data_IF_327676803203
#
_entry.id   IF_327676803203
#
_cell.length_a   1.000
_cell.length_b   1.000
_cell.length_c   1.000
_cell.angle_alpha   90.00
_cell.angle_beta   90.00
_cell.angle_gamma   90.00
#
_symmetry.space_group_name_H-M   'P 1'
#
loop_
_entity.id
_entity.type
_entity.pdbx_description
1 polymer ?
#
# COMPACT_ATOMS: atom_id res chain seq x y z
N UNK A 1 -7.65 24.94 10.40
CA UNK A 1 -7.69 23.63 9.06
C UNK A 1 -8.65 23.16 8.49
N UNK A 2 -9.50 23.27 7.72
CA UNK A 2 -10.61 23.21 7.06
C UNK A 2 -9.75 22.04 5.88
N UNK A 3 -10.38 20.45 6.49
CA UNK A 3 -10.40 19.99 5.46
C UNK A 3 -11.70 19.53 4.77
N UNK A 4 -11.53 20.10 3.59
CA UNK A 4 -12.48 19.89 2.20
C UNK A 4 -12.69 18.47 2.07
N UNK A 5 -13.98 17.97 2.47
CA UNK A 5 -14.17 16.88 2.21
C UNK A 5 -14.50 16.54 0.49
N UNK A 6 -13.29 15.08 -0.09
CA UNK A 6 -13.39 15.27 -1.34
C UNK A 6 -14.89 15.03 -2.43
N UNK A 7 -14.95 15.62 -3.07
CA UNK A 7 -16.13 15.55 -3.68
C UNK A 7 -16.11 14.28 -4.56
N UNK A 8 -16.94 13.13 -3.66
CA UNK A 8 -16.94 12.31 -5.03
C UNK A 8 -17.53 12.24 -5.85
N UNK A 9 -17.70 11.47 -7.00
CA UNK A 9 -18.45 11.51 -7.67
C UNK A 9 -19.82 10.61 -7.56
N UNK A 10 -21.21 11.70 -7.67
CA UNK A 10 -22.23 10.90 -7.84
C UNK A 10 -22.32 9.65 -8.22
N UNK A 11 -22.98 8.49 -7.73
CA UNK A 11 -23.34 7.20 -8.04
C UNK A 11 -24.79 7.35 -9.29
N UNK A 12 -25.27 8.67 -10.04
CA UNK A 12 -25.86 8.56 -10.84
C UNK A 12 -25.43 9.21 -12.17
N UNK A 13 -24.09 8.53 -12.91
CA UNK A 13 -23.63 8.29 -13.74
C UNK A 13 -22.98 7.03 -14.13
N UNK A 14 -23.25 5.67 -13.63
CA UNK A 14 -22.83 5.15 -13.81
C UNK A 14 -22.98 3.91 -14.92
N UNK A 15 -22.91 5.22 -16.11
CA UNK A 15 -23.02 4.25 -17.74
C UNK A 15 -22.19 3.49 -17.76
N UNK A 16 -22.44 2.33 -19.12
CA UNK A 16 -21.65 1.22 -19.28
C UNK A 16 -20.46 1.58 -19.28
N UNK A 17 -19.15 0.75 -18.90
CA UNK A 17 -18.06 1.11 -19.38
C UNK A 17 -17.50 1.12 -20.62
N UNK A 18 -16.53 2.06 -21.06
CA UNK A 18 -16.46 1.31 -22.84
C UNK A 18 -15.38 0.32 -22.03
N UNK A 19 -15.37 0.00 -23.81
CA UNK A 19 -14.54 -1.48 -23.85
C UNK A 19 -13.20 -1.12 -23.59
N UNK A 20 -12.78 0.29 -24.38
CA UNK A 20 -11.23 0.36 -23.48
C UNK A 20 -10.73 0.44 -22.30
N UNK A 21 -12.18 0.77 -21.48
CA UNK A 21 -12.08 0.98 -19.68
C UNK A 21 -12.08 -0.12 -19.18
N UNK A 22 -12.96 -1.10 -19.95
CA UNK A 22 -12.88 -2.53 -19.31
C UNK A 22 -11.96 -3.44 -19.69
N UNK A 23 -10.85 -2.84 -20.73
CA UNK A 23 -9.86 -3.77 -21.31
C UNK A 23 -8.85 -3.16 -20.12
N UNK A 24 -8.85 -1.91 -20.11
CA UNK A 24 -8.08 -0.93 -18.91
C UNK A 24 -7.42 -2.16 -17.47
N UNK A 25 -8.65 -2.36 -17.39
CA UNK A 25 -9.14 -3.16 -15.66
C UNK A 25 -8.12 -4.12 -16.05
N UNK A 26 -8.40 -5.52 -17.26
CA UNK A 26 -7.78 -6.53 -17.52
C UNK A 26 -6.90 -6.39 -17.14
N UNK A 27 -5.87 -5.59 -18.07
CA UNK A 27 -4.37 -5.36 -18.62
C UNK A 27 -3.89 -4.25 -17.02
N UNK A 28 -4.31 -4.17 -15.61
CA UNK A 28 -3.71 -3.90 -15.20
C UNK A 28 -3.83 -5.62 -14.07
N UNK A 29 -4.72 -6.33 -14.39
CA UNK A 29 -4.96 -7.73 -13.39
C UNK A 29 -3.82 -8.30 -13.91
N UNK A 30 -3.32 -8.29 -15.78
CA UNK A 30 -2.57 -9.58 -16.16
C UNK A 30 -1.52 -9.32 -16.19
N UNK A 31 -0.95 -7.27 -16.38
CA UNK A 31 0.42 -6.94 -16.43
C UNK A 31 1.06 -6.95 -15.11
N UNK A 32 -0.08 -6.26 -14.19
CA UNK A 32 0.58 -6.38 -12.53
C UNK A 32 2.09 -6.80 -12.32
N UNK A 33 2.93 -6.39 -11.79
CA UNK A 33 4.25 -7.61 -11.31
C UNK A 33 4.05 -6.64 -9.59
N UNK A 34 4.68 -7.73 -9.18
CA UNK A 34 5.05 -7.31 -7.63
C UNK A 34 6.44 -6.66 -7.35
N UNK A 35 6.34 -5.25 -7.42
CA UNK A 35 7.11 -4.45 -7.41
C UNK A 35 7.64 -4.36 -5.37
N UNK A 36 8.69 -4.76 -5.15
CA UNK A 36 9.23 -4.75 -4.15
C UNK A 36 10.66 -3.59 -4.02
N UNK A 37 11.47 -3.21 -5.39
CA UNK A 37 11.91 -2.31 -5.62
C UNK A 37 11.52 -0.72 -5.47
N UNK A 38 12.06 -0.26 -4.84
CA UNK A 38 11.45 1.24 -4.23
C UNK A 38 12.73 2.21 -4.93
N UNK A 39 12.15 3.60 -5.60
CA UNK A 39 13.14 4.67 -6.06
C UNK A 39 13.21 5.63 -4.68
N UNK A 40 14.61 5.49 -4.40
CA UNK A 40 14.89 6.07 -2.79
C UNK A 40 15.05 7.14 -3.19
N UNK A 41 14.94 8.08 -2.30
CA UNK A 41 14.99 9.58 -2.48
C UNK A 41 13.94 10.94 -3.37
N UNK A 42 12.37 9.37 -4.17
CA UNK A 42 11.93 10.20 -4.76
C UNK A 42 10.26 10.18 -3.90
N UNK A 43 10.34 11.64 -3.69
CA UNK A 43 8.62 12.18 -3.29
C UNK A 43 7.67 11.61 -4.10
N UNK A 44 6.81 10.90 -3.36
CA UNK A 44 5.20 10.84 -3.97
C UNK A 44 4.32 11.98 -4.25
N UNK A 45 4.66 12.73 -5.47
CA UNK A 45 3.82 13.89 -5.22
C UNK A 45 2.26 13.82 -4.82
N UNK A 46 1.87 15.11 -4.38
CA UNK A 46 0.91 14.72 -3.38
C UNK A 46 -0.64 14.60 -3.94
N UNK A 47 -0.65 14.68 -5.55
CA UNK A 47 -1.98 14.30 -6.54
C UNK A 47 -2.21 12.95 -6.46
N UNK A 48 -1.06 12.51 -7.16
CA UNK A 48 -1.06 10.67 -6.53
C UNK A 48 -1.24 10.07 -5.45
N UNK A 49 -0.58 10.38 -4.25
CA UNK A 49 -0.75 10.10 -3.17
C UNK A 49 -2.49 10.30 -2.57
N UNK A 50 -3.24 11.33 -2.85
CA UNK A 50 -4.20 11.61 -2.90
C UNK A 50 -5.66 11.28 -3.72
N UNK A 51 -5.20 10.55 -5.18
CA UNK A 51 -6.02 9.59 -5.57
C UNK A 51 -5.44 7.71 -5.24
N UNK A 52 -4.53 7.44 -4.73
CA UNK A 52 -4.22 6.33 -4.33
C UNK A 52 -4.92 6.36 -3.12
N UNK A 53 -5.27 7.25 -1.88
CA UNK A 53 -6.03 7.29 -0.91
C UNK A 53 -7.04 7.09 -1.18
N UNK A 54 -7.68 7.95 -2.29
CA UNK A 54 -9.00 7.92 -2.49
C UNK A 54 -9.48 6.27 -2.93
N UNK A 55 -8.75 6.12 -3.87
CA UNK A 55 -9.08 4.47 -4.24
C UNK A 55 -9.44 4.05 -3.35
N UNK A 56 -8.49 3.26 -1.98
CA UNK A 56 -8.42 2.71 -1.18
C UNK A 56 -10.05 3.33 -0.65
N UNK A 57 -10.09 4.65 -0.36
CA UNK A 57 -11.27 4.50 0.81
C UNK A 57 -12.60 3.93 -0.46
N UNK A 58 -12.85 3.92 -1.55
CA UNK A 58 -13.78 3.39 -2.10
C UNK A 58 -13.46 1.87 -1.77
N UNK A 59 -12.69 1.35 -1.04
CA UNK A 59 -13.27 -0.03 -1.15
C UNK A 59 -14.52 -0.58 -0.60
N UNK A 60 -15.21 -1.77 -0.36
CA UNK A 60 -16.00 -2.25 0.20
C UNK A 60 -16.48 -2.91 1.58
N UNK A 61 -17.43 -1.88 2.30
CA UNK A 61 -17.46 -2.65 3.88
C UNK A 61 -18.62 -3.03 4.55
N UNK A 62 -19.04 -3.34 5.35
CA UNK A 62 -19.96 -3.91 5.87
C UNK A 62 -20.84 -2.58 6.40
N UNK A 63 -22.50 -2.78 5.67
CA UNK A 63 -23.05 -1.49 5.93
C UNK A 63 -21.96 0.33 5.89
N UNK A 64 -21.36 -0.17 4.88
CA UNK A 64 -20.83 1.33 4.65
C UNK A 64 -19.96 2.07 5.76
N UNK A 65 -19.59 1.00 6.57
CA UNK A 65 -18.83 1.17 7.96
C UNK A 65 -17.87 2.11 7.64
N UNK A 66 -16.66 1.88 6.41
CA UNK A 66 -15.74 2.37 6.27
C UNK A 66 -14.61 2.42 7.72
N UNK A 67 -13.92 1.05 8.30
CA UNK A 67 -14.09 1.15 9.56
C UNK A 67 -11.76 1.24 9.61
N UNK A 68 -11.91 1.96 9.04
CA UNK A 68 -10.39 2.03 8.09
C UNK A 68 -9.81 3.60 8.46
N UNK A 69 -8.46 3.96 8.96
CA UNK A 69 -7.90 5.21 8.93
C UNK A 69 -6.43 5.11 8.33
N UNK A 70 -5.77 5.86 7.34
CA UNK A 70 -4.83 6.16 7.04
C UNK A 70 -3.79 6.87 7.55
N UNK A 71 -2.97 6.08 7.71
CA UNK A 71 -1.51 6.85 8.76
C UNK A 71 -0.46 7.45 7.48
N UNK A 72 0.11 8.20 7.08
CA UNK A 72 0.87 8.68 6.16
C UNK A 72 2.66 8.57 7.26
N UNK A 73 2.89 7.82 6.65
CA UNK A 73 4.32 8.64 7.79
C UNK A 73 5.82 8.99 6.90
N UNK A 74 5.92 9.99 6.95
CA UNK A 74 7.30 10.72 6.45
C UNK A 74 7.97 11.00 7.04
N UNK A 75 8.22 11.03 8.53
CA UNK A 75 9.14 11.56 9.72
C UNK A 75 10.27 10.69 8.98
N UNK A 76 12.00 10.33 8.67
CA UNK A 76 12.61 9.93 9.07
C UNK A 76 12.25 8.74 10.21
N UNK A 77 12.83 9.65 11.35
CA UNK A 77 13.00 8.59 12.34
C UNK A 77 12.26 7.77 12.90
N UNK A 78 10.80 8.40 12.37
CA UNK A 78 9.25 7.62 12.70
C UNK A 78 10.06 5.95 11.91
N UNK A 79 10.05 6.15 10.62
CA UNK A 79 10.16 5.42 9.87
C UNK A 79 11.35 4.63 10.18
N UNK A 80 12.38 5.03 10.54
CA UNK A 80 13.34 3.88 11.07
C UNK A 80 13.22 3.21 11.92
N UNK A 81 12.57 3.58 13.27
CA UNK A 81 11.62 2.99 14.47
C UNK A 81 10.44 1.86 14.07
N UNK A 82 10.24 1.63 12.85
CA UNK A 82 9.09 1.01 12.56
C UNK A 82 9.77 0.50 12.06
N UNK A 83 11.30 -0.08 10.81
CA UNK A 83 12.26 -0.47 10.57
C UNK A 83 12.90 -1.48 11.82
N UNK A 84 13.09 -0.67 12.36
CA UNK A 84 13.98 -1.60 14.20
C UNK A 84 12.64 -2.38 14.24
N UNK A 85 11.59 -2.52 14.36
CA UNK A 85 10.47 -3.03 15.30
C UNK A 85 10.06 -4.52 14.30
N UNK A 86 10.44 -4.07 13.17
CA UNK A 86 9.90 -5.05 11.86
C UNK A 86 11.38 -5.92 11.76
N UNK A 87 12.90 -5.43 12.28
CA UNK A 87 13.82 -6.28 12.35
C UNK A 87 13.72 -7.20 13.71
N UNK A 88 13.80 -6.78 15.02
CA UNK A 88 13.26 -7.45 15.65
C UNK A 88 12.18 -8.66 15.99
N UNK A 89 11.15 -8.42 15.22
CA UNK A 89 9.98 -8.94 14.99
C UNK A 89 10.35 -10.53 14.24
N UNK A 90 11.21 -9.99 12.70
CA UNK A 90 11.61 -10.90 12.38
C UNK A 90 12.58 -11.64 12.64
N UNK A 91 13.29 -11.35 13.37
CA UNK A 91 14.62 -12.19 14.22
C UNK A 91 13.98 -12.75 15.30
N UNK A 92 12.78 -12.42 15.77
CA UNK A 92 12.39 -13.43 17.07
C UNK A 92 11.34 -14.67 16.01
N UNK A 93 11.18 -14.29 14.79
CA UNK A 93 10.69 -15.13 14.52
C UNK A 93 11.22 -16.52 13.98
N UNK A 94 12.27 -15.88 13.47
CA UNK A 94 12.95 -16.89 12.24
C UNK A 94 14.01 -17.58 13.20
N UNK A 95 13.83 -17.06 14.61
CA UNK A 95 14.48 -17.78 15.63
C UNK A 95 13.33 -19.17 16.07
N UNK A 96 12.45 -19.59 15.67
CA UNK A 96 11.57 -20.33 16.14
C UNK A 96 11.54 -21.47 14.92
N UNK A 97 12.42 -21.37 13.72
CA UNK A 97 12.64 -22.40 12.77
C UNK A 97 13.55 -23.02 13.05
N UNK A 98 13.38 -24.37 11.99
CA UNK A 98 14.50 -24.94 11.87
C UNK A 98 15.73 -24.47 11.10
N UNK A 99 17.33 -25.21 11.35
CA UNK A 99 18.26 -23.91 10.34
C UNK A 99 18.02 -23.74 8.96
N UNK A 100 17.59 -24.96 8.26
CA UNK A 100 17.18 -24.69 6.60
C UNK A 100 16.40 -23.49 6.61
N UNK A 101 14.71 -23.75 7.44
CA UNK A 101 13.73 -23.30 7.11
C UNK A 101 14.47 -21.30 7.80
N UNK A 102 15.29 -20.92 8.20
CA UNK A 102 15.58 -19.92 9.01
C UNK A 102 16.03 -19.23 7.59
N UNK A 103 17.22 -20.51 7.53
CA UNK A 103 18.14 -20.03 6.35
C UNK A 103 17.43 -19.32 5.12
N UNK A 104 16.17 -19.49 4.33
CA UNK A 104 15.44 -19.11 3.75
C UNK A 104 14.77 -18.23 4.10
N UNK A 105 14.16 -18.24 5.23
CA UNK A 105 12.94 -17.23 5.57
C UNK A 105 13.89 -15.92 5.72
N UNK A 106 15.10 -15.75 6.06
CA UNK A 106 15.86 -14.38 5.91
C UNK A 106 16.48 -13.81 5.02
N UNK A 107 15.82 -14.71 3.79
CA UNK A 107 16.49 -14.40 2.60
C UNK A 107 15.52 -13.57 1.94
N UNK A 108 14.16 -14.12 2.22
CA UNK A 108 13.03 -13.06 1.90
C UNK A 108 13.20 -11.29 2.54
N UNK A 109 13.00 -10.68 1.53
CA UNK A 109 13.22 -9.14 2.03
C UNK A 109 11.70 -8.65 1.88
N UNK A 110 11.89 -7.51 3.08
CA UNK A 110 10.48 -6.75 2.30
C UNK A 110 11.10 -5.34 2.35
N UNK A 111 11.84 -5.02 1.10
CA UNK A 111 12.56 -3.89 0.58
C UNK A 111 11.46 -2.54 1.01
N UNK A 112 10.67 -2.77 1.08
CA UNK A 112 9.60 -1.41 1.14
C UNK A 112 9.52 -0.68 2.44
N UNK A 113 9.87 -1.54 3.23
CA UNK A 113 9.94 -1.14 4.80
C UNK A 113 11.67 -0.90 5.13
N UNK A 114 12.45 -1.81 4.60
CA UNK A 114 13.72 -1.28 4.71
C UNK A 114 14.68 -0.20 3.88
N UNK A 115 14.27 0.16 3.03
CA UNK A 115 14.58 1.56 2.06
C UNK A 115 13.90 2.35 1.50
N UNK A 116 12.35 2.34 2.20
CA UNK A 116 11.80 3.66 1.93
C UNK A 116 12.07 4.84 2.23
#
# INVERSE_FOLDING_TARGET
>A
MEVREPTFLQPEAIGEFSPSAKQAVYDCIELRRDVRHFRAGVEVESEKLMRILGAAHRAPSVGLSQPWGFVLVRDVAVRTRIRESFLRARNVEAARFSPARRAAYLTHRLEGILEA
#
